data_IF_674671776863
#
_entry.id   IF_674671776863
#
_cell.length_a   1.000
_cell.length_b   1.000
_cell.length_c   1.000
_cell.angle_alpha   90.00
_cell.angle_beta   90.00
_cell.angle_gamma   90.00
#
_symmetry.space_group_name_H-M   'P 1'
#
loop_
_entity.id
_entity.type
_entity.pdbx_description
1 polymer ?
#
# COMPACT_ATOMS: atom_id res chain seq x y z
N UNK A 1 -30.77 13.30 4.37
CA UNK A 1 -29.68 12.80 4.01
C UNK A 1 -29.55 12.82 2.49
N UNK A 2 -29.34 13.03 1.35
CA UNK A 2 -29.25 13.00 0.10
C UNK A 2 -28.31 11.05 -0.12
N UNK A 3 -29.20 10.49 -0.37
CA UNK A 3 -28.59 9.09 -0.66
C UNK A 3 -27.13 9.47 -1.46
N UNK A 4 -26.19 8.50 -1.56
CA UNK A 4 -25.06 8.56 -2.41
C UNK A 4 -25.32 7.23 -3.01
N UNK A 5 -25.51 6.90 -4.46
CA UNK A 5 -25.74 6.31 -5.20
C UNK A 5 -24.75 5.76 -6.62
N UNK A 6 -24.65 4.32 -6.50
CA UNK A 6 -23.51 3.76 -7.29
C UNK A 6 -24.28 3.69 -8.70
N UNK A 7 -23.68 3.66 -9.64
CA UNK A 7 -24.70 2.77 -11.15
C UNK A 7 -23.74 1.56 -11.23
N UNK A 8 -24.48 -0.05 -10.94
CA UNK A 8 -24.20 -1.23 -11.16
C UNK A 8 -24.38 -1.45 -13.10
N UNK A 9 -23.10 -1.61 -13.84
CA UNK A 9 -23.69 -1.71 -15.02
C UNK A 9 -23.27 -3.10 -15.96
N UNK A 10 -24.32 -3.72 -16.38
CA UNK A 10 -23.71 -4.49 -17.48
C UNK A 10 -23.62 -4.48 -19.03
N UNK A 11 -21.92 -4.91 -19.58
CA UNK A 11 -21.59 -4.95 -20.51
C UNK A 11 -21.75 -6.14 -21.65
N UNK A 12 -22.49 -6.27 -22.49
CA UNK A 12 -22.60 -7.41 -23.25
C UNK A 12 -21.84 -7.50 -24.42
N UNK A 13 -21.74 -6.43 -24.76
CA UNK A 13 -20.43 -5.96 -26.00
C UNK A 13 -19.41 -5.49 -25.78
N UNK A 14 -18.30 -5.69 -26.21
CA UNK A 14 -16.84 -5.24 -25.92
C UNK A 14 -16.35 -5.78 -24.53
N UNK A 15 -14.57 -5.27 -24.46
CA UNK A 15 -14.45 -5.51 -23.20
C UNK A 15 -14.18 -4.48 -22.14
N UNK A 16 -14.23 -4.89 -20.76
CA UNK A 16 -14.61 -4.09 -19.33
C UNK A 16 -13.20 -2.90 -19.79
N UNK A 17 -12.54 -3.13 -20.44
CA UNK A 17 -11.16 -1.96 -20.48
C UNK A 17 -12.32 -1.19 -21.88
N UNK A 18 -12.55 -1.82 -23.09
CA UNK A 18 -13.20 -0.84 -24.02
C UNK A 18 -14.14 0.49 -23.52
N UNK A 19 -15.05 -0.67 -22.60
CA UNK A 19 -15.79 0.06 -22.11
C UNK A 19 -15.22 1.41 -20.93
N UNK A 20 -14.34 0.65 -19.66
CA UNK A 20 -13.95 1.89 -19.13
C UNK A 20 -13.33 3.32 -20.26
N UNK A 21 -12.60 2.60 -21.19
CA UNK A 21 -12.01 3.70 -21.93
C UNK A 21 -13.15 5.13 -22.61
N UNK A 22 -14.50 4.66 -22.91
CA UNK A 22 -15.52 5.51 -23.43
C UNK A 22 -15.31 6.50 -22.10
N UNK A 23 -15.58 5.56 -21.14
CA UNK A 23 -16.00 6.18 -20.22
C UNK A 23 -14.89 7.62 -19.21
N UNK A 24 -13.99 7.44 -19.62
CA UNK A 24 -12.61 8.26 -18.99
C UNK A 24 -12.58 9.51 -20.41
N UNK A 25 -13.11 9.06 -21.99
CA UNK A 25 -13.43 10.24 -22.77
C UNK A 25 -14.59 10.80 -22.25
N UNK A 26 -15.68 10.61 -21.91
CA UNK A 26 -17.02 11.54 -21.43
C UNK A 26 -16.58 12.09 -19.95
N UNK A 27 -15.88 11.53 -19.09
CA UNK A 27 -15.50 11.88 -17.73
C UNK A 27 -14.34 12.97 -17.81
N UNK A 28 -13.29 12.65 -18.84
CA UNK A 28 -12.21 13.27 -18.66
C UNK A 28 -11.07 12.47 -17.82
N UNK A 29 -9.45 12.96 -18.12
CA UNK A 29 -8.23 12.25 -17.61
C UNK A 29 -8.12 11.58 -16.43
N UNK A 30 -8.35 10.44 -15.37
CA UNK A 30 -7.78 10.28 -14.24
C UNK A 30 -9.13 9.94 -13.72
N UNK A 31 -10.81 9.49 -14.16
CA UNK A 31 -11.66 9.54 -13.98
C UNK A 31 -12.10 7.76 -14.25
N UNK A 32 -11.03 6.88 -14.63
CA UNK A 32 -10.80 5.94 -15.04
C UNK A 32 -10.80 5.05 -13.28
N UNK A 33 -10.39 5.72 -12.69
CA UNK A 33 -10.91 5.16 -11.26
C UNK A 33 -11.67 5.25 -10.40
N UNK A 34 -13.16 5.79 -11.08
CA UNK A 34 -14.84 5.73 -11.14
C UNK A 34 -15.14 4.30 -11.52
N UNK A 35 -14.66 3.55 -12.22
CA UNK A 35 -14.81 2.09 -12.61
C UNK A 35 -14.07 0.93 -12.11
N UNK A 36 -15.53 0.22 -11.43
CA UNK A 36 -14.42 -1.01 -10.61
C UNK A 36 -15.36 -2.09 -11.53
N UNK A 37 -14.94 -3.10 -11.76
CA UNK A 37 -14.92 -4.05 -12.46
C UNK A 37 -15.45 -5.20 -10.98
N UNK A 38 -16.74 -5.78 -11.56
CA UNK A 38 -17.43 -6.51 -10.77
C UNK A 38 -17.62 -8.01 -10.80
N UNK A 39 -17.45 -7.44 -12.02
CA UNK A 39 -17.86 -9.32 -12.98
C UNK A 39 -17.27 -9.44 -14.21
N UNK A 40 -17.25 -10.80 -15.03
CA UNK A 40 -16.86 -10.68 -16.40
C UNK A 40 -17.41 -9.65 -17.21
N UNK A 41 -18.79 -9.39 -17.05
CA UNK A 41 -19.32 -8.16 -17.51
C UNK A 41 -20.07 -7.66 -17.13
N UNK A 42 -19.68 -6.90 -15.86
CA UNK A 42 -20.17 -6.13 -14.73
C UNK A 42 -19.12 -5.51 -14.27
N UNK A 43 -19.76 -3.90 -14.12
CA UNK A 43 -18.70 -2.43 -13.28
C UNK A 43 -19.53 -1.97 -12.47
N UNK A 44 -18.95 -1.38 -11.59
CA UNK A 44 -19.83 -0.23 -10.59
C UNK A 44 -18.62 0.92 -10.93
N UNK A 45 -20.00 1.68 -10.81
CA UNK A 45 -19.28 3.36 -11.17
C UNK A 45 -19.49 3.90 -10.12
N UNK A 46 -18.56 4.65 -9.80
CA UNK A 46 -18.74 5.34 -8.63
C UNK A 46 -19.39 6.72 -8.56
N UNK A 47 -19.67 7.58 -7.55
CA UNK A 47 -20.44 8.80 -7.64
C UNK A 47 -19.71 9.96 -8.69
N UNK A 48 -18.26 9.76 -7.89
CA UNK A 48 -17.67 10.99 -8.21
C UNK A 48 -17.34 11.49 -9.91
N UNK A 49 -17.40 9.79 -10.61
CA UNK A 49 -17.23 9.61 -11.97
C UNK A 49 -18.81 10.05 -12.94
N UNK A 50 -19.64 9.38 -11.96
CA UNK A 50 -20.90 9.80 -12.43
C UNK A 50 -21.23 11.49 -12.31
N UNK A 51 -20.72 11.86 -11.26
CA UNK A 51 -21.03 13.54 -10.93
C UNK A 51 -20.22 14.66 -12.54
N UNK A 52 -19.01 13.62 -12.25
CA UNK A 52 -17.91 14.36 -13.35
C UNK A 52 -18.52 13.89 -15.01
N UNK A 53 -19.06 12.98 -15.57
CA UNK A 53 -19.84 13.06 -16.57
C UNK A 53 -21.01 13.89 -16.34
N UNK A 54 -21.60 13.99 -16.08
CA UNK A 54 -23.20 15.00 -15.77
C UNK A 54 -22.37 16.39 -15.39
N UNK A 55 -21.59 16.66 -15.18
CA UNK A 55 -21.17 18.02 -15.31
C UNK A 55 -20.25 18.41 -16.25
N UNK A 56 -19.68 17.48 -17.18
CA UNK A 56 -19.18 17.70 -18.42
C UNK A 56 -20.20 17.60 -19.78
N UNK A 57 -21.30 16.99 -19.10
CA UNK A 57 -22.53 16.90 -20.81
C UNK A 57 -23.77 17.14 -19.61
N UNK A 58 -24.05 18.38 -19.27
CA UNK A 58 -25.10 18.56 -18.73
C UNK A 58 -26.54 19.12 -19.05
N UNK A 59 -26.74 18.96 -20.09
CA UNK A 59 -28.00 18.53 -21.36
C UNK A 59 -28.52 17.07 -21.48
N UNK A 60 -27.32 15.74 -21.56
CA UNK A 60 -27.61 14.38 -21.51
C UNK A 60 -27.85 13.55 -20.28
N UNK A 61 -28.77 13.20 -20.31
CA UNK A 61 -29.14 12.13 -19.02
C UNK A 61 -27.92 11.60 -18.86
N UNK A 62 -27.59 11.21 -18.01
CA UNK A 62 -25.98 10.21 -17.86
C UNK A 62 -25.96 8.50 -17.92
N UNK A 63 -28.08 8.63 -17.76
CA UNK A 63 -28.08 7.05 -18.52
C UNK A 63 -28.16 6.96 -19.67
N UNK A 64 -28.11 7.78 -20.24
CA UNK A 64 -28.03 7.85 -21.72
C UNK A 64 -26.50 7.56 -22.53
N UNK A 65 -25.88 8.50 -21.36
CA UNK A 65 -24.10 8.50 -21.91
C UNK A 65 -23.50 7.05 -21.85
N UNK A 66 -24.11 6.42 -20.45
CA UNK A 66 -23.58 5.06 -19.94
C UNK A 66 -24.24 4.18 -21.30
N UNK A 67 -25.34 4.06 -21.59
CA UNK A 67 -25.57 3.45 -22.50
C UNK A 67 -25.05 3.82 -23.97
N UNK A 68 -24.55 4.95 -24.20
CA UNK A 68 -23.98 5.09 -25.61
C UNK A 68 -22.20 4.93 -25.29
N UNK A 69 -22.11 4.60 -24.16
CA UNK A 69 -20.71 3.83 -24.29
C UNK A 69 -20.59 2.55 -23.82
N UNK A 70 -21.53 1.56 -24.14
CA UNK A 70 -21.95 0.66 -24.05
C UNK A 70 -22.68 -0.13 -22.85
N UNK A 71 -23.28 0.54 -22.04
CA UNK A 71 -23.76 -0.42 -20.93
C UNK A 71 -24.95 -0.71 -21.47
N UNK A 72 -25.33 -2.24 -21.31
CA UNK A 72 -26.61 -2.51 -21.78
C UNK A 72 -27.99 -2.73 -20.39
N UNK A 73 -27.18 -2.85 -19.69
CA UNK A 73 -28.29 -3.02 -18.33
C UNK A 73 -27.99 -1.59 -17.37
N UNK A 74 -28.60 -1.02 -16.47
CA UNK A 74 -28.03 0.32 -15.99
C UNK A 74 -28.76 0.06 -14.01
N UNK A 75 -27.98 -0.14 -13.51
CA UNK A 75 -28.92 -1.06 -12.06
C UNK A 75 -28.47 0.54 -10.57
N UNK A 76 -29.17 1.17 -10.47
CA UNK A 76 -28.30 2.69 -9.01
C UNK A 76 -28.93 2.02 -8.03
N UNK A 77 -27.68 1.68 -7.65
CA UNK A 77 -27.35 1.32 -5.75
C UNK A 77 -27.22 1.56 -5.15
N UNK A 78 -27.71 1.64 -4.10
CA UNK A 78 -26.81 2.26 -2.46
C UNK A 78 -26.05 2.01 -2.50
N UNK A 79 -25.04 3.17 -1.43
CA UNK A 79 -23.55 2.95 -1.35
C UNK A 79 -23.48 1.60 -0.45
N UNK A 80 -24.46 1.06 0.98
CA UNK A 80 -24.00 -0.18 1.09
C UNK A 80 -23.99 -1.53 0.29
N UNK A 81 -25.30 -1.69 -0.43
CA UNK A 81 -25.24 -2.59 -1.41
C UNK A 81 -23.94 -2.24 -1.96
N UNK A 82 -23.40 -1.48 -2.47
CA UNK A 82 -22.22 -1.02 -3.82
C UNK A 82 -20.98 -1.86 -3.15
N UNK A 83 -20.59 -1.10 -1.85
CA UNK A 83 -19.64 -1.74 -0.55
C UNK A 83 -19.89 -3.52 -0.09
N UNK A 84 -20.99 -3.65 -0.47
CA UNK A 84 -20.64 -5.36 -0.37
C UNK A 84 -21.02 -6.31 -1.57
N UNK A 85 -21.23 -5.69 -2.58
CA UNK A 85 -20.60 -6.61 -3.72
C UNK A 85 -19.51 -6.72 -4.06
N UNK A 86 -18.86 -5.15 -3.60
CA UNK A 86 -17.06 -5.13 -3.62
C UNK A 86 -16.74 -5.81 -2.88
N UNK A 87 -17.06 -6.07 -1.24
CA UNK A 87 -16.05 -7.05 -0.34
C UNK A 87 -16.56 -8.28 -0.85
N UNK A 88 -17.36 -8.49 -1.34
CA UNK A 88 -17.68 -10.06 -2.01
C UNK A 88 -16.75 -10.45 -3.11
N UNK A 89 -16.27 -9.36 -3.96
CA UNK A 89 -15.27 -9.03 -4.98
C UNK A 89 -14.07 -9.62 -4.25
N UNK A 90 -13.71 -8.85 -2.99
CA UNK A 90 -12.32 -8.76 -2.43
C UNK A 90 -11.78 -10.32 -2.01
N UNK A 91 -13.28 -10.90 -1.44
CA UNK A 91 -13.49 -12.71 -0.96
C UNK A 91 -12.92 -13.56 -1.89
N UNK A 92 -13.57 -13.14 -3.35
CA UNK A 92 -13.26 -13.93 -4.39
C UNK A 92 -12.11 -14.01 -4.94
N UNK A 93 -11.35 -13.00 -4.65
CA UNK A 93 -9.94 -12.28 -5.27
C UNK A 93 -9.10 -12.99 -4.20
N UNK A 94 -9.68 -13.32 -2.73
CA UNK A 94 -9.08 -13.82 -1.80
C UNK A 94 -8.90 -15.27 -1.94
N UNK A 95 -9.95 -16.07 -2.93
CA UNK A 95 -10.06 -17.31 -2.71
C UNK A 95 -9.09 -18.27 -3.67
N UNK A 96 -8.29 -19.30 -3.02
CA UNK A 96 -7.41 -19.73 -4.01
C UNK A 96 -7.49 -20.60 -4.90
N UNK A 97 -8.97 -20.58 -5.63
CA UNK A 97 -9.72 -21.90 -6.76
C UNK A 97 -9.40 -20.79 -8.25
N UNK A 98 -9.29 -19.79 -8.19
CA UNK A 98 -9.22 -18.40 -9.30
C UNK A 98 -7.92 -18.65 -9.61
N UNK A 99 -7.49 -19.44 -10.65
CA UNK A 99 -6.39 -19.01 -11.26
C UNK A 99 -6.43 -18.89 -12.59
N UNK A 100 -6.57 -17.53 -11.86
CA UNK A 100 -6.50 -15.79 -13.49
C UNK A 100 -5.06 -16.07 -13.94
N UNK A 101 -4.87 -16.54 -14.61
CA UNK A 101 -3.71 -16.43 -15.74
C UNK A 101 -2.93 -15.09 -15.55
N UNK A 102 -2.16 -15.00 -15.07
CA UNK A 102 -0.94 -14.05 -15.00
C UNK A 102 -1.07 -13.38 -16.37
N UNK A 103 -1.81 -12.09 -16.69
CA UNK A 103 -1.10 -11.76 -18.22
C UNK A 103 0.08 -11.89 -17.96
N UNK A 104 0.69 -11.43 -19.13
CA UNK A 104 2.08 -11.64 -19.58
C UNK A 104 2.79 -10.11 -19.10
N UNK A 105 3.20 -10.06 -18.31
CA UNK A 105 3.51 -8.66 -17.87
C UNK A 105 4.11 -8.15 -18.34
N UNK A 106 4.75 -6.72 -18.89
CA UNK A 106 6.14 -6.21 -18.92
C UNK A 106 7.17 -6.04 -18.29
N UNK A 107 7.56 -6.92 -17.87
CA UNK A 107 8.59 -7.16 -16.63
C UNK A 107 8.53 -8.14 -15.98
N UNK A 108 7.42 -9.33 -16.54
CA UNK A 108 7.00 -10.57 -16.02
C UNK A 108 6.70 -10.58 -14.11
N UNK A 109 6.75 -11.10 -13.11
CA UNK A 109 6.57 -11.26 -11.77
C UNK A 109 7.34 -10.08 -10.83
N UNK A 110 8.35 -9.43 -11.82
CA UNK A 110 9.12 -8.33 -11.17
C UNK A 110 8.88 -6.83 -11.76
N UNK A 111 7.56 -6.61 -12.29
CA UNK A 111 7.54 -5.89 -12.63
C UNK A 111 7.30 -4.23 -11.92
N UNK A 112 7.26 -4.36 -10.73
CA UNK A 112 6.75 -3.13 -9.52
C UNK A 112 8.42 -3.12 -9.68
N UNK A 113 9.69 -3.81 -9.58
CA UNK A 113 10.84 -3.39 -8.84
C UNK A 113 11.62 -2.33 -10.10
N UNK A 114 11.27 -2.57 -11.42
CA UNK A 114 11.08 -2.20 -13.04
C UNK A 114 10.15 -1.15 -12.97
N UNK A 115 9.18 -0.94 -12.35
CA UNK A 115 8.36 0.45 -12.59
C UNK A 115 8.88 1.65 -11.98
N UNK A 116 9.22 1.18 -10.43
CA UNK A 116 10.42 2.00 -9.26
C UNK A 116 11.49 2.36 -9.50
N UNK A 117 12.64 1.51 -10.72
CA UNK A 117 13.28 1.85 -11.79
C UNK A 117 14.56 1.59 -9.93
N UNK A 118 14.25 0.32 -9.16
CA UNK A 118 15.00 0.20 -7.92
C UNK A 118 16.48 -0.39 -8.17
N UNK A 119 17.53 -0.75 -9.54
CA UNK A 119 18.37 -1.58 -9.31
C UNK A 119 19.02 -0.85 -9.49
N UNK A 120 18.92 1.01 -9.65
CA UNK A 120 20.51 1.37 -9.85
C UNK A 120 20.98 2.14 -8.27
N UNK A 121 19.49 1.94 -7.39
CA UNK A 121 20.05 2.10 -5.86
C UNK A 121 20.30 1.14 -5.02
N UNK A 122 19.99 -0.23 -5.71
CA UNK A 122 21.07 -1.26 -5.15
C UNK A 122 22.37 -1.50 -5.63
N UNK A 123 22.35 -1.10 -6.79
CA UNK A 123 23.91 -0.61 -7.61
C UNK A 123 24.66 0.34 -6.87
N UNK A 124 24.15 1.45 -6.54
CA UNK A 124 24.29 2.14 -5.41
C UNK A 124 25.31 2.38 -3.87
N UNK A 125 24.38 0.84 -3.80
CA UNK A 125 24.71 0.27 -2.28
C UNK A 125 25.59 -0.91 -2.47
N UNK A 126 26.24 -1.17 -3.42
CA UNK A 126 26.92 -2.42 -3.11
C UNK A 126 26.49 -3.82 -4.05
N UNK A 127 25.29 -3.91 -4.08
CA UNK A 127 23.79 -5.00 -4.81
C UNK A 127 23.06 -5.36 -3.52
N UNK A 128 22.34 -5.84 -3.57
CA UNK A 128 20.76 -6.28 -3.27
C UNK A 128 20.99 -7.17 -2.22
N UNK A 129 21.83 -8.33 -2.27
CA UNK A 129 22.52 -8.61 -0.95
C UNK A 129 23.37 -8.79 -0.38
N UNK A 130 24.22 -7.38 -0.43
CA UNK A 130 24.84 -6.84 0.34
C UNK A 130 25.18 -5.83 0.82
N UNK A 131 23.76 -5.05 0.67
CA UNK A 131 23.39 -4.05 1.70
C UNK A 131 23.88 -3.76 2.68
N UNK A 132 24.66 -2.88 3.54
CA UNK A 132 24.67 -2.49 5.20
C UNK A 132 23.73 -1.95 5.61
N UNK A 133 23.04 -2.36 6.19
CA UNK A 133 22.19 -1.39 7.07
C UNK A 133 22.48 -0.60 8.25
N UNK A 134 23.66 -1.17 8.59
CA UNK A 134 23.63 -0.29 9.96
C UNK A 134 22.93 -0.35 11.01
N UNK A 135 22.56 0.55 11.81
CA UNK A 135 21.42 0.58 12.46
C UNK A 135 19.77 0.88 12.28
N UNK A 136 20.46 1.18 10.88
CA UNK A 136 18.40 1.34 10.12
C UNK A 136 17.60 0.18 10.18
N UNK A 137 16.27 0.73 10.82
CA UNK A 137 15.36 -0.62 11.13
C UNK A 137 13.58 -0.06 10.63
N UNK A 138 13.36 -0.77 9.64
CA UNK A 138 11.54 -0.61 9.41
C UNK A 138 11.10 -1.33 10.63
N UNK A 139 9.82 -0.33 10.86
CA UNK A 139 8.52 -0.78 11.28
C UNK A 139 7.56 -1.14 10.54
N UNK A 140 6.57 -2.12 10.69
CA UNK A 140 5.60 -2.37 10.55
C UNK A 140 3.99 -2.26 11.39
N UNK A 141 2.96 -1.62 11.32
CA UNK A 141 2.04 -1.94 11.63
C UNK A 141 0.71 -2.70 10.79
N UNK A 142 0.14 -3.43 11.28
CA UNK A 142 -0.39 -4.71 10.37
C UNK A 142 -1.51 -6.13 11.27
N UNK A 143 -1.62 -6.54 10.68
CA UNK A 143 -1.82 -8.47 11.09
C UNK A 143 -1.18 -9.16 11.47
N UNK A 144 -0.16 -8.58 11.73
CA UNK A 144 1.38 -9.27 12.16
C UNK A 144 1.92 -10.20 10.99
N UNK A 145 2.68 -10.81 11.40
CA UNK A 145 3.45 -11.83 10.75
C UNK A 145 3.54 -13.58 10.53
N UNK A 146 3.33 -14.26 9.14
CA UNK A 146 3.86 -15.48 9.73
C UNK A 146 5.05 -15.93 8.98
N UNK A 147 5.59 -17.45 9.28
CA UNK A 147 6.79 -17.70 9.04
C UNK A 147 7.19 -18.10 7.72
N UNK A 148 7.69 -17.37 6.67
CA UNK A 148 8.04 -17.70 5.32
C UNK A 148 9.24 -17.46 5.05
N UNK A 149 9.83 -18.21 3.89
CA UNK A 149 11.01 -18.14 3.25
C UNK A 149 11.34 -17.03 3.05
N UNK A 150 10.43 -16.15 2.63
CA UNK A 150 10.77 -15.23 1.77
C UNK A 150 11.31 -13.51 3.18
N UNK A 151 10.91 -14.16 4.60
CA UNK A 151 11.37 -13.22 5.53
C UNK A 151 12.32 -14.13 5.98
N UNK A 152 12.99 -14.69 5.82
CA UNK A 152 14.69 -15.85 5.72
C UNK A 152 14.01 -16.78 6.94
N UNK A 153 13.17 -17.20 7.32
CA UNK A 153 12.43 -18.62 8.04
C UNK A 153 12.85 -19.22 7.58
N UNK A 154 14.11 -20.60 7.86
CA UNK A 154 14.14 -21.64 7.07
C UNK A 154 15.32 -21.38 6.21
N UNK A 155 15.84 -20.15 5.95
CA UNK A 155 17.14 -19.99 4.88
C UNK A 155 18.21 -20.10 5.78
N UNK A 156 19.29 -20.31 5.30
CA UNK A 156 20.81 -19.54 5.73
C UNK A 156 20.72 -18.28 5.83
N UNK A 157 21.73 -18.12 7.20
CA UNK A 157 21.34 -16.75 7.71
C UNK A 157 20.34 -16.80 8.42
N UNK A 158 19.10 -16.99 8.83
CA UNK A 158 18.22 -16.76 9.41
C UNK A 158 17.02 -15.67 8.91
N UNK A 159 16.49 -15.14 9.95
CA UNK A 159 15.29 -14.15 9.66
C UNK A 159 16.40 -12.74 9.87
N UNK A 160 15.85 -11.91 9.63
CA UNK A 160 15.85 -10.27 9.95
C UNK A 160 14.88 -9.71 10.33
N UNK A 161 13.77 -10.36 10.46
CA UNK A 161 12.91 -9.94 11.43
C UNK A 161 13.67 -9.83 13.04
N UNK A 162 13.64 -8.80 13.29
CA UNK A 162 13.90 -8.18 14.83
C UNK A 162 12.53 -8.89 15.54
N UNK A 163 12.36 -10.69 16.02
CA UNK A 163 11.41 -11.53 16.80
C UNK A 163 11.26 -11.03 17.90
N UNK A 164 12.66 -10.88 19.02
CA UNK A 164 12.44 -9.87 20.19
C UNK A 164 11.99 -8.84 20.31
N UNK A 165 11.97 -7.83 19.36
CA UNK A 165 11.03 -6.72 19.12
C UNK A 165 9.77 -6.71 18.54
N UNK A 166 9.10 -7.97 17.81
CA UNK A 166 7.93 -8.17 17.54
C UNK A 166 7.01 -7.69 18.29
N UNK A 167 5.90 -7.63 18.34
CA UNK A 167 4.49 -7.61 19.32
C UNK A 167 3.09 -7.43 18.37
N UNK A 168 2.71 -8.15 19.64
CA UNK A 168 0.62 -8.34 19.13
C UNK A 168 0.42 -6.97 20.76
N UNK A 169 0.03 -5.77 20.04
CA UNK A 169 -0.74 -4.98 20.58
C UNK A 169 -2.47 -4.69 20.28
N UNK A 170 -3.20 -5.54 20.94
CA UNK A 170 -4.87 -5.72 20.87
C UNK A 170 -5.23 -5.92 22.21
N UNK A 171 -6.75 -4.71 22.40
CA UNK A 171 -7.30 -4.67 23.64
C UNK A 171 -7.53 -5.60 24.78
N UNK A 172 -7.80 -7.13 24.07
CA UNK A 172 -8.13 -8.18 25.23
C UNK A 172 -6.61 -8.32 25.91
N UNK A 173 -5.21 -8.01 25.22
CA UNK A 173 -4.31 -8.74 25.73
C UNK A 173 -3.41 -7.87 26.75
N UNK A 174 -3.76 -6.50 26.79
CA UNK A 174 -2.93 -5.37 27.32
C UNK A 174 -4.46 -4.72 28.67
N UNK A 175 -3.10 -5.41 29.94
CA UNK A 175 -3.74 -4.69 31.23
C UNK A 175 -3.74 -2.93 31.21
N UNK A 176 -5.01 -2.43 32.03
CA UNK A 176 -4.59 -0.88 32.59
C UNK A 176 -3.23 -0.54 32.82
N UNK A 177 -2.77 0.52 31.75
CA UNK A 177 -1.56 0.58 32.11
C UNK A 177 -0.23 0.32 31.89
N UNK A 178 -0.21 -0.86 30.70
CA UNK A 178 0.62 -1.59 30.19
C UNK A 178 1.96 -0.47 29.58
N UNK A 179 2.96 -1.15 30.28
CA UNK A 179 4.45 -1.64 29.95
C UNK A 179 5.19 -2.19 29.04
N UNK A 180 5.74 -0.95 28.29
CA UNK A 180 6.19 -1.89 26.67
C UNK A 180 7.44 -2.94 27.19
N UNK A 181 8.10 -3.50 28.57
CA UNK A 181 8.45 -3.94 28.65
C UNK A 181 8.68 -5.47 28.86
N UNK A 182 7.14 -6.42 28.68
CA UNK A 182 6.93 -7.43 28.65
C UNK A 182 7.07 -8.28 27.12
N UNK A 183 8.08 -8.09 26.64
CA UNK A 183 7.93 -8.49 25.25
C UNK A 183 7.98 -9.83 25.42
N UNK A 184 7.42 -10.42 24.49
CA UNK A 184 8.02 -11.77 24.59
C UNK A 184 8.32 -12.33 23.05
N UNK A 185 8.99 -13.44 22.83
CA UNK A 185 10.04 -13.92 21.86
C UNK A 185 8.81 -14.10 20.54
N UNK A 186 8.98 -13.89 19.64
CA UNK A 186 8.12 -14.39 18.67
C UNK A 186 6.24 -13.64 18.43
N UNK A 187 6.09 -12.83 19.62
CA UNK A 187 4.86 -11.85 19.62
C UNK A 187 5.08 -10.80 18.08
N UNK A 188 3.93 -11.04 18.06
CA UNK A 188 3.81 -9.88 16.74
C UNK A 188 3.21 -10.95 15.61
N UNK A 189 3.49 -12.43 15.86
CA UNK A 189 3.02 -13.53 15.25
C UNK A 189 0.54 -13.32 14.33
N UNK A 190 0.76 -13.51 13.15
CA UNK A 190 -0.30 -13.55 12.27
C UNK A 190 -1.41 -15.14 12.90
N UNK A 191 -1.97 -15.26 13.54
CA UNK A 191 -2.37 -16.58 14.14
C UNK A 191 -3.18 -17.07 12.68
N UNK A 192 -3.49 -16.42 11.62
CA UNK A 192 -3.81 -17.08 10.22
C UNK A 192 -5.42 -17.11 10.70
N UNK A 193 -6.18 -16.43 11.69
CA UNK A 193 -7.81 -16.98 12.35
C UNK A 193 -8.89 -17.57 10.33
N UNK A 194 -9.17 -18.60 10.65
CA UNK A 194 -10.25 -18.74 9.45
C UNK A 194 -11.29 -17.25 9.34
N UNK A 195 -11.61 -16.49 10.36
CA UNK A 195 -12.64 -15.58 10.14
C UNK A 195 -11.92 -14.33 9.96
N UNK A 196 -10.74 -13.98 10.07
CA UNK A 196 -10.33 -12.69 9.43
C UNK A 196 -10.33 -12.74 7.84
N UNK A 197 -10.40 -11.79 7.63
CA UNK A 197 -10.54 -11.39 5.47
C UNK A 197 -9.52 -11.26 5.35
N UNK A 198 -8.84 -10.94 5.84
CA UNK A 198 -6.95 -10.05 5.39
C UNK A 198 -5.96 -11.21 6.08
N UNK A 199 -5.97 -12.30 6.47
CA UNK A 199 -5.15 -13.20 7.09
C UNK A 199 -4.20 -12.78 6.21
N UNK A 200 -2.73 -13.09 6.98
CA UNK A 200 -1.90 -13.23 6.16
C UNK A 200 -1.16 -12.14 5.63
N UNK A 201 -1.76 -10.84 5.81
CA UNK A 201 -1.67 -9.44 4.62
C UNK A 201 -0.08 -8.83 5.57
N UNK A 202 0.02 -8.96 6.86
CA UNK A 202 0.97 -8.25 7.30
C UNK A 202 2.38 -9.09 6.62
N UNK A 203 2.48 -10.59 6.67
CA UNK A 203 3.70 -11.39 5.66
C UNK A 203 3.80 -11.14 3.87
N UNK A 204 2.83 -10.30 3.34
CA UNK A 204 2.68 -9.93 2.20
C UNK A 204 3.44 -8.54 2.07
N UNK A 205 2.94 -8.07 2.84
CA UNK A 205 3.38 -6.52 2.71
C UNK A 205 5.15 -6.47 3.41
N UNK A 206 4.76 -6.98 4.29
CA UNK A 206 6.49 -6.78 4.87
C UNK A 206 7.81 -7.85 4.08
N UNK A 207 7.17 -8.97 3.06
CA UNK A 207 8.36 -9.55 2.35
C UNK A 207 8.11 -8.60 1.02
N UNK A 208 7.21 -7.80 0.69
CA UNK A 208 7.71 -6.70 -0.11
C UNK A 208 8.46 -5.62 0.18
N UNK A 209 8.46 -5.43 1.53
CA UNK A 209 9.45 -4.27 1.87
C UNK A 209 10.65 -5.25 2.05
N UNK A 210 10.65 -5.63 2.85
CA UNK A 210 11.98 -6.62 3.59
C UNK A 210 12.82 -7.64 2.67
N UNK A 211 11.69 -8.78 2.09
CA UNK A 211 12.34 -9.88 1.47
C UNK A 211 13.35 -9.91 0.50
N UNK A 212 14.42 -11.20 0.97
CA UNK A 212 15.37 -11.24 0.33
C UNK A 212 15.24 -12.20 -1.04
N UNK A 213 16.08 -12.69 -1.95
CA UNK A 213 16.33 -13.66 -2.85
C UNK A 213 15.84 -14.75 -2.76
N UNK A 214 14.75 -15.12 -2.99
CA UNK A 214 14.20 -16.59 -2.77
C UNK A 214 13.93 -16.88 -4.47
N UNK A 215 14.29 -18.16 -5.12
CA UNK A 215 13.98 -18.87 -6.12
C UNK A 215 12.28 -19.62 -6.00
N UNK A 216 11.90 -19.21 -6.96
CA UNK A 216 10.27 -19.51 -7.34
C UNK A 216 10.04 -19.78 -8.11
N UNK A 217 9.70 -21.26 -8.94
CA UNK A 217 9.15 -21.64 -10.09
C UNK A 217 9.88 -20.31 -11.31
N UNK A 218 11.78 -20.35 -11.47
CA UNK A 218 12.36 -19.84 -12.02
C UNK A 218 12.52 -18.26 -11.71
N UNK A 219 11.77 -17.89 -11.18
CA UNK A 219 11.81 -15.89 -11.08
C UNK A 219 12.65 -16.35 -9.16
N UNK A 220 13.32 -15.24 -9.02
CA UNK A 220 14.17 -14.37 -8.24
C UNK A 220 13.15 -13.40 -6.93
N UNK A 221 12.01 -13.89 -6.44
CA UNK A 221 11.43 -12.93 -5.41
C UNK A 221 12.21 -12.07 -4.67
N UNK A 222 12.50 -10.88 -4.50
CA UNK A 222 13.09 -9.82 -3.83
C UNK A 222 11.97 -8.76 -3.62
N UNK A 223 12.22 -7.93 -2.10
CA UNK A 223 11.99 -7.29 -1.53
C UNK A 223 12.38 -5.85 -1.86
N UNK A 224 12.02 -4.77 -1.74
CA UNK A 224 12.71 -3.06 -2.13
C UNK A 224 14.09 -3.12 -1.43
N UNK A 225 14.02 -3.24 -0.20
CA UNK A 225 14.87 -2.88 0.84
C UNK A 225 15.48 -4.64 1.34
N UNK A 226 16.42 -5.18 0.63
CA UNK A 226 16.18 -7.32 1.13
C UNK A 226 16.80 -6.59 2.43
N UNK A 227 16.40 -7.44 3.30
CA UNK A 227 17.30 -7.78 4.55
C UNK A 227 17.14 -6.88 5.18
N UNK A 228 16.93 -5.71 4.99
CA UNK A 228 16.14 -4.77 6.66
C UNK A 228 15.74 -5.19 7.42
N UNK A 229 16.69 -4.35 8.72
CA UNK A 229 16.14 -4.79 10.24
C UNK A 229 14.87 -4.86 10.05
N UNK A 230 13.74 -5.81 10.57
CA UNK A 230 12.80 -5.45 10.28
C UNK A 230 11.51 -5.29 11.76
N UNK A 231 11.04 -4.70 12.24
CA UNK A 231 9.86 -4.97 12.98
C UNK A 231 8.40 -4.71 13.17
N UNK A 232 7.44 -6.05 13.75
CA UNK A 232 6.50 -5.92 13.20
C UNK A 232 4.94 -6.31 14.15
N UNK A 233 4.65 -5.00 14.40
CA UNK A 233 3.19 -4.94 15.19
C UNK A 233 2.03 -5.65 14.50
N UNK A 234 1.50 -6.33 15.28
CA UNK A 234 0.31 -6.63 15.07
C UNK A 234 -0.62 -5.84 15.85
N UNK A 235 -1.97 -5.53 15.18
CA UNK A 235 -2.61 -4.26 15.84
C UNK A 235 -4.03 -4.61 15.70
N UNK A 236 -3.77 -5.57 14.83
CA UNK A 236 -5.22 -6.03 14.04
C UNK A 236 -5.55 -7.24 13.39
N UNK A 237 -6.49 -7.98 12.81
CA UNK A 237 -6.94 -9.09 12.31
C UNK A 237 -7.74 -8.48 10.80
N UNK A 238 -7.70 -7.00 10.58
CA UNK A 238 -8.32 -6.50 9.20
C UNK A 238 -7.28 -5.61 8.70
N UNK A 239 -7.50 -5.24 7.82
CA UNK A 239 -6.92 -3.69 6.77
C UNK A 239 -7.68 -2.34 7.32
N UNK A 240 -9.36 -2.61 7.97
CA UNK A 240 -10.09 -1.40 8.42
C UNK A 240 -9.81 -1.88 9.50
N UNK A 241 -9.20 -0.08 10.25
CA UNK A 241 -9.30 -0.30 12.10
C UNK A 241 -9.84 0.90 12.59
N UNK A 242 -10.65 0.97 12.30
CA UNK A 242 -11.99 2.04 12.68
C UNK A 242 -12.21 1.98 14.37
N UNK A 243 -11.75 0.49 15.27
CA UNK A 243 -11.70 0.10 16.25
C UNK A 243 -11.28 0.05 17.07
N UNK A 244 -9.87 -0.07 16.14
CA UNK A 244 -8.63 0.08 16.58
C UNK A 244 -7.57 1.41 16.45
N UNK A 245 -8.31 2.13 16.07
CA UNK A 245 -7.03 3.27 16.46
C UNK A 245 -6.41 3.12 18.09
N UNK A 246 -6.60 3.21 19.19
CA UNK A 246 -5.62 2.62 20.09
C UNK A 246 -4.59 2.29 20.15
N UNK A 247 -4.51 0.86 19.59
CA UNK A 247 -3.87 0.06 19.42
C UNK A 247 -2.54 0.54 18.48
N UNK A 248 -3.33 1.21 17.15
CA UNK A 248 -2.61 2.03 16.14
C UNK A 248 -1.63 2.91 17.29
N UNK A 249 -2.31 3.68 17.60
CA UNK A 249 -1.55 5.02 18.78
C UNK A 249 -0.31 4.20 19.56
N UNK A 250 -0.73 3.42 20.50
CA UNK A 250 0.20 2.49 21.09
C UNK A 250 1.24 1.65 20.24
N UNK A 251 1.11 0.78 19.26
CA UNK A 251 1.94 0.09 18.10
C UNK A 251 2.54 1.38 17.74
N UNK A 252 2.14 2.17 17.32
CA UNK A 252 3.31 3.54 16.84
C UNK A 252 3.89 4.18 17.71
N UNK A 253 3.62 4.42 18.54
CA UNK A 253 5.05 5.14 19.53
C UNK A 253 5.36 3.92 20.05
N UNK A 254 5.57 2.16 20.25
CA UNK A 254 6.05 1.30 20.79
C UNK A 254 7.36 1.13 19.46
N UNK A 255 7.04 1.49 18.16
CA UNK A 255 7.84 1.12 17.20
C UNK A 255 9.07 2.25 17.41
N UNK A 256 8.31 3.66 17.96
CA UNK A 256 8.99 5.15 17.93
C UNK A 256 9.99 5.48 18.85
N UNK A 257 9.42 5.22 20.16
CA UNK A 257 10.18 5.19 21.49
C UNK A 257 11.15 4.05 22.41
N UNK A 258 10.51 2.62 21.56
CA UNK A 258 10.84 1.72 22.65
C UNK A 258 12.10 1.02 21.29
N UNK A 259 11.62 0.71 19.86
CA UNK A 259 12.14 -0.04 18.82
C UNK A 259 13.58 0.94 18.13
N UNK A 260 12.71 2.15 18.23
CA UNK A 260 13.68 3.31 17.77
C UNK A 260 14.10 3.05 16.31
N UNK A 261 12.90 2.80 15.02
CA UNK A 261 12.59 2.68 14.12
C UNK A 261 12.72 3.78 13.06
N UNK A 262 13.36 3.57 11.81
CA UNK A 262 13.46 4.70 11.00
C UNK A 262 11.88 5.34 9.72
N UNK A 263 12.06 4.19 9.30
CA UNK A 263 11.02 4.55 9.02
C UNK A 263 9.28 2.87 9.47
N UNK A 264 8.42 3.75 8.97
CA UNK A 264 7.53 2.87 9.82
C UNK A 264 6.07 2.59 8.09
N UNK A 265 5.62 1.70 8.10
CA UNK A 265 5.11 1.21 7.30
C UNK A 265 3.36 0.80 8.19
N UNK A 266 2.12 2.02 7.06
CA UNK A 266 1.13 1.71 7.65
C UNK A 266 0.17 0.93 6.78
N UNK A 267 -0.15 -0.11 6.64
CA UNK A 267 -1.30 -0.77 5.22
C UNK A 267 -2.09 -0.96 5.90
N UNK A 268 -2.80 -0.28 6.69
CA UNK A 268 -4.20 0.19 7.40
C UNK A 268 -4.75 1.04 7.59
N UNK A 269 -6.25 1.11 7.21
CA UNK A 269 -6.86 2.82 7.11
C UNK A 269 -8.18 2.64 7.96
N UNK A 270 -8.60 3.81 8.34
CA UNK A 270 -9.77 4.07 8.94
C UNK A 270 -10.77 4.75 7.68
N UNK A 271 -11.83 4.42 8.06
CA UNK A 271 -12.85 4.71 7.12
C UNK A 271 -14.34 4.88 7.74
N UNK A 272 -15.22 5.71 7.57
CA UNK A 272 -14.76 7.32 6.99
C UNK A 272 -13.86 7.69 7.77
N UNK A 273 -12.90 8.89 6.76
CA UNK A 273 -11.34 8.99 7.94
C UNK A 273 -11.19 9.86 8.58
N UNK A 274 -12.03 9.59 9.75
CA UNK A 274 -12.01 10.36 10.94
C UNK A 274 -10.66 9.90 11.86
N UNK A 275 -9.51 10.58 12.06
CA UNK A 275 -8.50 10.21 12.90
C UNK A 275 -8.79 10.62 14.29
N UNK A 276 -8.88 9.43 14.64
CA UNK A 276 -8.83 9.78 16.88
C UNK A 276 -7.82 10.79 17.33
N UNK A 277 -8.30 11.47 18.45
CA UNK A 277 -7.53 11.96 19.00
C UNK A 277 -5.92 11.21 19.46
N UNK A 278 -5.91 9.91 19.87
CA UNK A 278 -4.77 8.93 19.98
C UNK A 278 -3.77 9.25 18.44
N UNK A 279 -4.44 8.27 17.28
CA UNK A 279 -3.98 8.57 16.38
C UNK A 279 -3.12 9.94 15.87
N UNK A 280 -4.22 11.08 15.76
CA UNK A 280 -3.56 12.24 15.65
C UNK A 280 -1.75 12.72 16.67
N UNK A 281 -1.73 12.16 17.72
CA UNK A 281 -1.06 12.59 18.66
C UNK A 281 0.31 11.61 18.34
N UNK A 282 0.06 10.39 18.46
CA UNK A 282 0.84 9.54 17.62
C UNK A 282 1.59 9.57 16.57
N UNK A 283 1.14 9.79 15.40
CA UNK A 283 1.64 10.24 14.37
C UNK A 283 2.75 11.68 14.19
N UNK A 284 1.92 12.80 15.08
CA UNK A 284 2.86 13.50 15.31
C UNK A 284 3.82 13.83 15.60
N UNK A 285 3.77 12.89 17.22
CA UNK A 285 5.07 12.24 17.64
C UNK A 285 5.93 11.94 16.61
N UNK A 286 5.47 10.48 16.17
CA UNK A 286 6.82 9.81 15.25
C UNK A 286 7.28 10.87 14.29
N UNK A 287 6.55 12.31 13.59
CA UNK A 287 6.85 12.98 12.77
C UNK A 287 7.85 13.82 13.27
N UNK A 288 7.78 14.30 14.48
CA UNK A 288 8.74 15.15 15.35
C UNK A 288 9.96 14.21 15.61
N UNK A 289 9.40 13.11 16.24
CA UNK A 289 11.10 12.42 15.79
C UNK A 289 11.71 11.82 15.16
N UNK A 290 11.28 12.53 13.67
CA UNK A 290 11.85 12.31 12.74
C UNK A 290 11.52 10.81 11.33
N UNK A 291 10.43 10.16 12.11
CA UNK A 291 10.11 8.80 11.65
C UNK A 291 9.18 8.89 10.63
N UNK A 292 9.82 8.09 8.92
CA UNK A 292 9.15 8.48 8.40
C UNK A 292 8.08 7.10 8.07
N UNK A 293 6.16 8.07 8.55
CA UNK A 293 5.29 7.20 8.24
C UNK A 293 4.86 7.51 6.99
N UNK A 294 4.75 5.88 6.30
CA UNK A 294 4.18 5.56 5.09
C UNK A 294 3.12 5.36 4.98
N UNK A 295 1.86 5.72 4.15
CA UNK A 295 0.77 4.78 4.55
C UNK A 295 0.00 4.52 3.38
N UNK A 296 -0.54 3.91 3.34
CA UNK A 296 -2.09 3.20 2.04
C UNK A 296 -3.15 4.24 2.00
N UNK A 297 -2.76 4.97 0.91
CA UNK A 297 -4.20 5.71 0.38
C UNK A 297 -5.82 5.11 0.83
N UNK A 298 -5.42 4.14 0.61
CA UNK A 298 -7.03 3.63 0.68
C UNK A 298 -7.37 2.56 -0.38
N UNK A 299 -8.19 1.52 -0.42
CA UNK A 299 -8.43 1.16 -1.61
C UNK A 299 -10.56 1.28 -1.42
N UNK A 300 -10.33 1.24 -2.50
CA UNK A 300 -12.35 1.22 -3.26
C UNK A 300 -12.76 2.12 -2.20
N UNK A 301 -12.04 3.00 -1.66
CA UNK A 301 -13.15 4.15 -1.19
C UNK A 301 -12.54 5.40 -1.92
N UNK A 302 -13.32 6.52 -2.31
CA UNK A 302 -13.14 7.65 -2.80
C UNK A 302 -11.99 8.11 -1.83
N UNK A 303 -12.05 8.90 -0.58
CA UNK A 303 -11.23 9.92 -0.39
C UNK A 303 -10.38 9.22 0.39
N UNK A 304 -9.06 9.65 0.38
CA UNK A 304 -7.93 9.36 1.27
C UNK A 304 -8.29 8.55 2.79
N UNK A 305 -7.99 7.79 2.69
CA UNK A 305 -8.44 7.48 4.88
C UNK A 305 -7.43 7.97 5.25
N UNK A 306 -7.73 7.60 6.88
CA UNK A 306 -6.56 7.29 7.60
C UNK A 306 -5.64 6.68 8.04
N UNK A 307 -4.35 6.76 8.32
CA UNK A 307 -3.82 8.00 8.81
C UNK A 307 -2.83 8.70 7.78
N UNK A 308 -3.16 7.91 6.22
CA UNK A 308 -2.65 8.79 5.28
C UNK A 308 -3.06 10.20 5.04
N UNK A 309 -4.12 10.45 5.78
CA UNK A 309 -4.70 11.86 5.53
C UNK A 309 -3.92 12.84 6.10
N UNK A 310 -2.92 12.01 7.02
CA UNK A 310 -2.72 13.22 7.92
C UNK A 310 -1.16 13.81 7.83
N UNK A 311 -1.44 15.41 7.56
CA UNK A 311 0.13 15.91 6.98
C UNK A 311 0.88 15.34 6.68
N UNK A 312 1.38 14.91 8.43
CA UNK A 312 2.92 14.73 9.05
C UNK A 312 2.76 12.72 8.60
N UNK A 313 2.24 12.26 7.22
CA UNK A 313 2.35 11.16 6.93
C UNK A 313 2.37 10.80 5.12
N UNK A 314 3.77 10.18 4.66
CA UNK A 314 3.66 9.81 3.50
C UNK A 314 2.67 9.17 3.06
N UNK A 315 1.30 9.71 2.43
CA UNK A 315 0.10 9.34 1.31
C UNK A 315 0.66 9.16 0.07
N UNK A 316 0.17 7.24 -0.36
CA UNK A 316 0.87 6.42 -1.55
C UNK A 316 -0.28 5.84 -2.14
N UNK A 317 -0.62 6.68 -3.05
CA UNK A 317 -1.27 6.02 -4.25
C UNK A 317 -1.30 5.02 -5.09
N UNK A 318 -1.70 4.28 -5.99
CA UNK A 318 -2.28 2.88 -6.34
C UNK A 318 -1.50 2.73 -7.90
N UNK A 319 -0.75 2.62 -8.62
CA UNK A 319 -0.61 2.40 -9.98
C UNK A 319 -0.67 1.35 -10.38
N UNK A 320 -0.65 0.46 -12.09
CA UNK A 320 -0.83 -0.33 -12.95
C UNK A 320 0.17 -0.62 -13.49
N UNK A 321 0.46 -1.67 -13.53
CA UNK A 321 2.47 -2.00 -14.83
C UNK A 321 2.14 -0.90 -15.77
N UNK A 322 1.33 -0.87 -16.62
CA UNK A 322 0.64 0.33 -17.35
C UNK A 322 1.29 1.61 -17.08
N UNK A 323 1.40 2.38 -16.10
CA UNK A 323 1.68 3.19 -15.58
C UNK A 323 0.61 4.28 -15.26
N UNK A 324 -0.76 3.44 -15.27
CA UNK A 324 -2.08 3.84 -14.56
C UNK A 324 -2.44 3.90 -13.52
N UNK A 325 -3.25 4.75 -12.74
CA UNK A 325 -3.54 4.95 -11.82
C UNK A 325 -4.45 3.61 -11.82
N UNK A 326 -4.30 2.75 -10.20
CA UNK A 326 -4.91 1.50 -10.20
C UNK A 326 -6.30 2.12 -9.81
N UNK A 327 -7.60 1.07 -10.18
CA UNK A 327 -9.28 1.79 -10.52
C UNK A 327 -9.63 1.50 -9.11
N UNK A 328 -8.63 0.54 -8.38
CA UNK A 328 -8.93 0.47 -6.99
C UNK A 328 -8.09 1.53 -5.89
N UNK A 329 -7.58 2.03 -6.38
CA UNK A 329 -6.87 2.98 -5.33
C UNK A 329 -7.76 4.34 -4.86
N UNK A 330 -7.71 4.79 -3.71
CA UNK A 330 -8.43 5.78 -2.79
C UNK A 330 -7.49 7.28 -3.59
N UNK A 331 -7.85 8.18 -3.51
CA UNK A 331 -7.29 9.69 -4.40
C UNK A 331 -8.05 10.40 -4.05
N UNK A 332 -6.99 11.77 -3.76
CA UNK A 332 -7.16 12.67 -3.58
C UNK A 332 -6.12 13.76 -3.00
N UNK A 333 -6.24 14.84 -2.65
CA UNK A 333 -5.07 16.61 -2.64
C UNK A 333 -4.36 15.84 -1.67
N UNK A 334 -4.43 15.08 -0.78
CA UNK A 334 -3.28 14.40 0.13
C UNK A 334 -2.30 13.45 0.10
N UNK A 335 -2.63 13.08 -1.28
CA UNK A 335 -1.51 12.17 -2.01
C UNK A 335 -0.46 12.83 -2.71
N UNK A 336 0.88 12.11 -1.61
CA UNK A 336 2.03 13.06 -2.40
C UNK A 336 2.41 12.24 -3.71
N UNK A 337 2.52 11.01 -3.95
CA UNK A 337 2.52 10.17 -4.79
C UNK A 337 2.21 8.73 -5.16
N UNK A 338 2.82 8.28 -6.05
CA UNK A 338 2.02 6.91 -6.35
C UNK A 338 3.00 5.82 -6.80
N UNK A 339 2.96 4.93 -6.32
CA UNK A 339 3.94 3.14 -6.40
C UNK A 339 2.64 1.91 -6.79
N UNK A 340 3.39 1.52 -7.43
CA UNK A 340 2.82 -0.45 -7.70
C UNK A 340 2.06 -0.55 -6.72
N UNK A 341 0.80 -1.29 -7.46
CA UNK A 341 -0.55 -1.52 -6.24
C UNK A 341 -1.11 -2.46 -7.32
N UNK A 342 -1.10 -3.23 -8.23
CA UNK A 342 -1.86 -4.15 -9.10
C UNK A 342 -1.04 -5.28 -9.63
N UNK A 343 -1.48 -6.62 -9.23
CA UNK A 343 -0.87 -7.73 -9.87
C UNK A 343 0.51 -7.87 -9.17
N UNK A 344 0.71 -7.48 -8.20
CA UNK A 344 1.96 -7.99 -7.48
C UNK A 344 2.54 -9.35 -6.85
N UNK A 345 3.25 -10.17 -7.28
CA UNK A 345 3.69 -11.28 -7.07
C UNK A 345 4.25 -11.35 -5.59
N UNK A 346 3.50 -12.23 -4.56
CA UNK A 346 3.41 -12.00 -3.25
C UNK A 346 3.64 -13.38 -2.74
N UNK A 347 4.27 -13.53 -1.54
CA UNK A 347 4.00 -14.73 -0.62
C UNK A 347 3.13 -15.19 -0.74
N UNK A 348 2.80 -16.37 -0.22
CA UNK A 348 1.62 -17.23 0.10
C UNK A 348 1.55 -17.27 1.30
N UNK A 349 1.31 -17.00 2.62
CA UNK A 349 1.60 -16.81 3.90
C UNK A 349 0.40 -18.43 4.48
N UNK A 350 1.03 -18.85 5.05
CA UNK A 350 0.45 -20.44 5.93
C UNK A 350 0.35 -20.24 7.38
N UNK A 351 -0.72 -21.19 8.43
CA UNK A 351 -1.39 -20.79 9.65
C UNK A 351 -0.36 -21.51 10.54
N UNK A 352 0.44 -22.93 10.07
CA UNK A 352 1.63 -23.09 10.78
C UNK A 352 2.44 -23.54 9.69
N UNK A 353 3.76 -23.96 10.70
CA UNK A 353 5.43 -23.79 9.67
C UNK A 353 5.80 -23.24 9.06
N UNK A 354 6.29 -23.04 7.90
CA UNK A 354 7.53 -22.55 7.18
C UNK A 354 6.27 -22.25 6.15
N UNK A 355 6.46 -21.02 5.52
CA UNK A 355 5.83 -20.57 4.06
C UNK A 355 6.82 -20.80 3.07
N UNK A 356 6.42 -21.47 2.04
CA UNK A 356 7.55 -21.73 0.81
C UNK A 356 6.98 -21.30 -1.04
N UNK A 357 5.53 -21.13 -0.65
CA UNK A 357 5.01 -20.81 -1.98
C UNK A 357 4.71 -19.09 -2.43
N UNK A 358 4.09 -18.77 -3.46
CA UNK A 358 4.48 -17.18 -3.63
C UNK A 358 3.11 -17.30 -4.72
N UNK A 359 2.21 -16.50 -4.85
CA UNK A 359 1.19 -16.50 -5.83
C UNK A 359 1.36 -15.10 -6.48
N UNK A 360 0.61 -14.54 -7.67
CA UNK A 360 0.57 -13.60 -8.01
C UNK A 360 -0.82 -12.37 -7.70
N UNK A 361 -0.91 -11.67 -8.18
CA UNK A 361 -1.76 -10.88 -8.20
C UNK A 361 -2.60 -10.41 -7.28
N UNK A 362 -2.00 -9.48 -6.07
CA UNK A 362 -1.92 -8.85 -4.75
C UNK A 362 -2.22 -7.41 -5.38
N UNK A 363 -3.02 -7.35 -5.19
CA UNK A 363 -3.66 -5.44 -5.40
C UNK A 363 -3.79 -4.63 -3.87
N UNK A 364 -3.71 -3.79 -4.15
CA UNK A 364 -3.86 -2.94 -2.77
C UNK A 364 -2.55 -1.81 -2.57
N UNK A 365 -3.11 -0.18 -2.85
CA UNK A 365 -2.48 0.48 -1.89
C UNK A 365 -1.25 0.13 -0.47
N UNK A 366 -1.58 -0.84 -0.10
CA UNK A 366 -0.75 -1.86 0.65
C UNK A 366 0.83 -2.03 0.00
N UNK A 367 0.77 -2.41 -0.80
CA UNK A 367 2.01 -2.75 -1.92
C UNK A 367 2.81 -1.11 -2.37
N UNK A 368 1.73 -0.62 -2.49
CA UNK A 368 2.51 0.92 -3.10
C UNK A 368 3.18 1.83 -1.41
N UNK A 369 2.40 1.39 -0.29
CA UNK A 369 3.27 2.08 0.92
C UNK A 369 4.60 0.91 1.34
N UNK A 370 4.42 -0.29 1.19
CA UNK A 370 5.57 -1.30 1.46
C UNK A 370 6.53 -0.67 0.02
N UNK A 371 6.65 -0.48 -1.01
CA UNK A 371 7.42 -0.27 -1.93
C UNK A 371 8.07 1.22 -1.62
N UNK A 372 7.11 1.90 -0.86
CA UNK A 372 7.66 3.51 -0.30
C UNK A 372 8.52 3.43 0.54
N UNK A 373 7.97 2.18 1.67
CA UNK A 373 8.38 2.09 3.17
C UNK A 373 10.13 1.72 2.63
N UNK A 374 10.18 0.75 1.62
CA UNK A 374 11.42 -0.10 1.42
C UNK A 374 12.37 0.91 0.73
N UNK A 375 12.17 2.15 -0.47
CA UNK A 375 12.59 3.21 -1.22
C UNK A 375 12.98 4.43 0.19
N UNK A 376 12.38 4.49 1.11
CA UNK A 376 12.49 5.44 2.26
C UNK A 376 13.57 5.08 2.98
N UNK A 377 13.64 3.55 3.29
CA UNK A 377 15.00 2.89 3.97
C UNK A 377 16.42 2.57 2.84
N UNK A 378 16.30 2.62 1.61
CA UNK A 378 17.33 2.85 0.62
C UNK A 378 17.49 4.35 0.88
N UNK A 379 16.77 5.06 0.44
CA UNK A 379 17.47 6.24 0.24
C UNK A 379 18.34 6.72 1.80
N UNK A 380 17.89 6.37 3.30
CA UNK A 380 17.82 6.81 4.37
C UNK A 380 19.82 6.09 4.29
N UNK A 381 19.72 4.82 3.65
CA UNK A 381 20.93 3.99 4.04
C UNK A 381 21.93 4.58 2.74
N UNK A 382 21.71 5.31 1.78
CA UNK A 382 22.32 5.61 0.49
C UNK A 382 22.87 7.10 1.44
N UNK A 383 21.65 8.24 1.89
CA UNK A 383 22.35 9.23 2.60
C UNK A 383 22.28 9.27 3.52
N UNK A 384 22.08 8.60 4.89
CA UNK A 384 22.15 8.80 6.09
C UNK A 384 22.74 9.41 6.65
N UNK A 385 24.27 9.54 6.68
CA UNK A 385 25.29 10.73 7.08
C UNK A 385 25.36 12.22 6.76
N UNK A 386 24.94 12.85 5.78
CA UNK A 386 24.47 14.00 4.97
C UNK A 386 23.35 14.12 5.28
N UNK A 387 22.07 13.30 5.46
CA UNK A 387 20.86 13.68 6.39
C UNK A 387 20.66 13.88 8.12
N UNK A 388 21.57 12.67 8.54
CA UNK A 388 21.63 12.86 9.73
C UNK A 388 22.58 14.49 10.33
N UNK A 389 23.08 14.78 9.35
CA UNK A 389 24.25 15.97 9.37
C UNK A 389 23.55 17.71 9.88
N UNK A 390 22.42 17.40 8.43
CA UNK A 390 21.59 18.45 7.86
C UNK A 390 20.22 18.59 8.85
N UNK A 391 19.68 17.25 9.41
CA UNK A 391 18.12 17.12 9.75
C UNK A 391 18.53 16.95 11.13
N UNK A 392 19.16 16.06 11.75
CA UNK A 392 18.96 15.39 12.58
C UNK A 392 17.78 14.52 12.43
N UNK A 393 17.04 13.82 13.69
CA UNK A 393 16.29 13.13 13.73
C UNK A 393 14.89 13.99 14.50
N UNK A 394 14.47 14.58 13.13
CA UNK A 394 13.47 15.47 13.49
C UNK A 394 12.84 15.93 12.18
N UNK A 395 11.25 16.03 12.48
CA UNK A 395 10.04 16.26 11.68
C UNK A 395 10.93 16.78 10.03
N UNK A 396 11.94 17.89 9.81
CA UNK A 396 12.94 18.30 8.91
C UNK A 396 13.43 17.19 7.81
N UNK A 397 13.63 15.85 8.60
CA UNK A 397 14.09 14.53 7.56
C UNK A 397 12.98 13.92 7.09
N UNK A 398 11.39 14.17 7.61
CA UNK A 398 10.25 13.53 7.37
C UNK A 398 9.91 14.51 5.93
N UNK A 399 9.97 15.63 6.13
CA UNK A 399 9.92 16.19 5.12
C UNK A 399 10.82 16.45 3.69
N UNK A 400 12.20 16.55 3.97
CA UNK A 400 12.98 16.26 3.14
C UNK A 400 12.81 15.13 2.07
N UNK A 401 12.89 13.74 3.01
CA UNK A 401 12.54 12.60 1.75
C UNK A 401 10.92 13.19 1.45
N UNK A 402 10.05 13.76 1.98
CA UNK A 402 8.69 13.76 1.21
C UNK A 402 9.59 14.21 -0.20
N UNK A 403 10.09 15.94 -0.07
CA UNK A 403 10.41 16.45 -0.75
C UNK A 403 11.58 15.45 -1.75
N UNK A 404 11.90 15.17 -1.86
CA UNK A 404 13.38 13.94 -2.53
C UNK A 404 12.20 13.17 -3.28
N UNK A 405 11.42 12.48 -2.75
CA UNK A 405 10.37 11.29 -3.22
C UNK A 405 9.54 11.72 -4.52
N UNK A 406 9.23 12.88 -4.29
CA UNK A 406 8.23 13.83 -5.04
C UNK A 406 8.97 14.34 -5.91
N UNK A 407 10.23 14.87 -5.97
CA UNK A 407 11.15 15.28 -7.10
C UNK A 407 12.05 14.25 -8.14
N UNK A 408 11.82 13.02 -7.15
CA UNK A 408 12.24 11.68 -8.35
C UNK A 408 11.24 11.08 -8.79
N UNK A 409 9.81 11.25 -8.55
CA UNK A 409 8.34 10.50 -9.31
C UNK A 409 8.62 11.37 -10.68
N UNK A 410 8.45 10.54 -11.70
CA UNK A 410 8.47 10.33 -13.41
C UNK A 410 6.99 10.40 -13.12
N UNK A 411 6.81 11.34 -14.64
CA UNK A 411 5.26 11.58 -14.77
C UNK A 411 4.77 10.64 -15.76
N UNK A 412 4.02 9.32 -16.29
CA UNK A 412 3.90 9.40 -17.95
C UNK A 412 3.27 10.42 -18.55
N UNK A 413 3.00 10.28 -19.47
CA UNK A 413 2.27 11.03 -20.93
C UNK A 413 0.69 10.92 -19.83
N UNK A 414 0.21 12.19 -19.69
CA UNK A 414 -1.37 12.25 -19.67
C UNK A 414 -1.28 12.31 -18.14
N UNK A 415 -0.48 12.20 -17.04
CA UNK A 415 -0.30 12.34 -15.78
C UNK A 415 -0.87 13.37 -15.18
N UNK A 416 -2.33 12.82 -14.22
CA UNK A 416 -2.98 13.75 -13.75
C UNK A 416 -2.77 13.90 -12.14
N UNK A 417 -2.04 14.86 -11.62
CA UNK A 417 -1.02 14.94 -10.61
C UNK A 417 -1.98 15.42 -9.50
N UNK A 418 -3.24 16.07 -9.56
CA UNK A 418 -4.02 15.66 -8.32
C UNK A 418 -5.57 14.95 -9.00
N UNK A 419 -5.79 13.88 -9.07
CA UNK A 419 -5.55 13.39 -7.42
C UNK A 419 -4.29 12.51 -7.04
N UNK A 420 -3.81 12.15 -8.08
CA UNK A 420 -2.49 10.89 -7.81
C UNK A 420 -1.41 11.07 -7.50
N UNK A 421 -1.21 12.38 -7.15
CA UNK A 421 -0.08 12.95 -6.49
C UNK A 421 1.30 13.38 -7.81
N UNK A 422 2.57 13.70 -7.28
CA UNK A 422 3.70 13.91 -8.11
C UNK A 422 4.03 13.57 -9.43
N UNK A 423 3.57 11.94 -9.24
CA UNK A 423 3.89 11.31 -10.24
C UNK A 423 4.33 9.55 -9.60
N UNK A 424 4.88 8.66 -10.82
CA UNK A 424 5.36 7.40 -9.88
C UNK A 424 6.77 7.53 -9.67
N UNK A 425 7.27 6.92 -8.23
CA UNK A 425 8.05 6.56 -7.51
C UNK A 425 9.21 6.16 -8.17
N UNK A 426 10.43 7.20 -8.53
CA UNK A 426 11.41 6.30 -8.89
C UNK A 426 12.97 6.20 -7.81
N UNK A 427 12.25 5.70 -7.15
CA UNK A 427 13.60 5.00 -6.37
C UNK A 427 15.30 4.64 -6.94
N UNK A 428 15.52 4.43 -8.11
CA UNK A 428 16.71 4.45 -8.49
C UNK A 428 17.35 5.97 -8.62
N UNK A 429 16.52 7.12 -9.13
CA UNK A 429 16.56 8.24 -9.32
C UNK A 429 16.46 8.88 -7.70
N UNK A 430 15.93 8.35 -6.65
CA UNK A 430 16.26 9.05 -5.52
C UNK A 430 17.48 8.26 -4.83
N UNK A 431 17.81 8.11 -5.28
CA UNK A 431 19.10 6.70 -4.03
C UNK A 431 20.57 7.26 -5.39
N UNK A 432 20.22 7.73 -6.27
CA UNK A 432 21.61 8.20 -7.48
C UNK A 432 21.62 9.47 -7.69
N UNK A 433 21.01 10.37 -7.57
CA UNK A 433 20.64 11.85 -8.08
C UNK A 433 21.16 12.95 -6.63
N UNK A 434 22.37 13.30 -6.84
CA UNK A 434 22.93 13.49 -5.78
C UNK A 434 21.97 15.10 -4.90
N UNK A 435 21.22 15.96 -6.15
CA UNK A 435 20.32 17.29 -5.51
C UNK A 435 19.21 16.53 -4.76
N UNK A 436 18.84 15.10 -4.55
CA UNK A 436 17.71 14.69 -4.07
C UNK A 436 18.39 14.04 -2.52
N UNK A 437 19.76 13.82 -2.31
CA UNK A 437 20.19 13.71 -1.32
C UNK A 437 19.51 14.97 0.28
N UNK A 438 19.88 16.01 0.16
CA UNK A 438 19.60 17.11 0.65
C UNK A 438 18.26 18.41 -0.10
N UNK A 439 17.12 17.65 -0.15
CA UNK A 439 16.34 18.26 -0.94
C UNK A 439 16.31 19.66 0.02
#
# INVERSE_FOLDING_TARGET
MSHVYYAKVVIIHGTFEDYRQQLVQLAGPGMDVGVLQVGVHEALLRPHLLRQIRSRQPAVPVEQLLREAGANRIDWIREDAAQTLYLQRIVEDLDPQIEIAVPDLAGGRAWHLQAVNVAPAWAALGGPDTINWGTLCVGQLDTGYTRHKALGHGQPGGTWLLTDQCRTIMDSDLPPGYAPDLVQPDDGVDPMSPSALFRGHGTRVGSTISGHAVLDDGFTFRGIAPKVPHAVVRITDSVAINDRQNEFAQGLRYLVDVVGVDVINVSLGVFPPVASPAMKRAVAHAHAQGVIVVCAAGNHVDPVVAPARLPETIAVAGVTWQSLPWYGSSFGPEVDFSAPAANLYRPEPVPQGIGTQFKGMGDGTSYAAAITTGSAALWLCRWGPEIAAKYGRTGARVEAFRQAAIASCRKPPGWYPTPFGAGILDTGRLCTDPSLALP
#
